data_IF_533356862454
#
_entry.id   IF_533356862454
#
_cell.length_a   1.000
_cell.length_b   1.000
_cell.length_c   1.000
_cell.angle_alpha   90.00
_cell.angle_beta   90.00
_cell.angle_gamma   90.00
#
_symmetry.space_group_name_H-M   'P 1'
#
loop_
_entity.id
_entity.type
_entity.pdbx_description
1 polymer ?
2 non-polymer ?
3 non-polymer ?
4 water ?
#
# COMPACT_ATOMS: atom_id res chain seq x y z
N UNK A 1 6.80 -4.00 9.96
CA UNK A 1 6.94 -2.55 10.29
C UNK A 1 5.42 -2.16 10.60
N UNK A 2 5.34 -1.07 11.31
CA UNK A 2 4.07 -0.40 11.66
C UNK A 2 3.83 0.64 10.67
N UNK A 3 2.63 0.63 10.06
CA UNK A 3 2.24 1.66 9.17
C UNK A 3 0.97 2.30 9.67
N UNK A 4 0.69 3.44 9.05
CA UNK A 4 -0.46 4.29 9.48
C UNK A 4 -1.25 4.62 8.22
N UNK A 5 -2.60 4.79 8.40
CA UNK A 5 -3.49 5.28 7.34
C UNK A 5 -4.25 6.52 7.94
N UNK A 6 -4.14 7.62 7.31
CA UNK A 6 -4.91 8.82 7.64
C UNK A 6 -6.09 8.84 6.67
N UNK A 7 -7.31 8.93 7.18
CA UNK A 7 -8.56 9.08 6.43
C UNK A 7 -9.00 10.49 6.45
N UNK A 8 -8.92 11.12 5.27
CA UNK A 8 -9.28 12.53 5.09
C UNK A 8 -10.54 12.71 4.24
N UNK A 9 -11.70 12.44 4.87
CA UNK A 9 -13.05 12.56 4.17
C UNK A 9 -13.87 13.77 4.49
N UNK A 10 -14.99 13.92 3.77
CA UNK A 10 -15.95 14.96 4.06
C UNK A 10 -16.82 14.49 5.18
N UNK A 11 -17.05 13.14 5.24
CA UNK A 11 -17.92 12.50 6.35
C UNK A 11 -17.04 11.65 7.27
N UNK A 12 -15.71 11.69 7.07
CA UNK A 12 -14.89 10.95 8.02
C UNK A 12 -13.47 11.35 8.08
N UNK A 13 -13.08 11.60 9.36
CA UNK A 13 -11.76 11.88 9.74
C UNK A 13 -11.13 10.82 10.72
N UNK A 14 -10.03 10.12 10.34
CA UNK A 14 -9.41 9.32 11.33
C UNK A 14 -8.19 8.66 10.89
N UNK A 15 -7.70 7.68 11.67
CA UNK A 15 -6.45 7.02 11.45
C UNK A 15 -6.55 5.58 11.84
N UNK A 16 -5.81 4.71 11.11
CA UNK A 16 -5.62 3.27 11.53
C UNK A 16 -4.10 2.95 11.60
N UNK A 17 -3.74 2.03 12.48
CA UNK A 17 -2.39 1.50 12.46
C UNK A 17 -2.58 0.08 12.17
N UNK A 18 -1.67 -0.48 11.39
CA UNK A 18 -1.62 -1.88 11.03
C UNK A 18 -0.17 -2.36 10.86
N UNK A 19 -0.05 -3.67 11.06
CA UNK A 19 1.21 -4.42 10.85
C UNK A 19 1.20 -5.17 9.48
N UNK A 20 2.37 -5.09 8.73
CA UNK A 20 2.52 -5.75 7.60
C UNK A 20 4.03 -5.83 7.37
N UNK A 21 4.32 -6.86 6.58
CA UNK A 21 5.76 -7.08 6.28
C UNK A 21 6.39 -6.04 5.42
N UNK A 22 5.57 -5.47 4.52
CA UNK A 22 6.04 -4.30 3.76
C UNK A 22 4.80 -3.45 3.30
N UNK A 23 5.17 -2.43 2.50
CA UNK A 23 4.19 -1.40 2.20
C UNK A 23 3.16 -1.78 1.21
N UNK A 24 3.45 -2.74 0.32
CA UNK A 24 2.41 -3.21 -0.65
C UNK A 24 1.27 -3.96 0.10
N UNK A 25 1.68 -4.79 1.02
CA UNK A 25 0.70 -5.51 1.84
C UNK A 25 -0.03 -4.52 2.75
N UNK A 26 0.69 -3.57 3.35
CA UNK A 26 0.00 -2.54 4.21
C UNK A 26 -1.03 -1.80 3.33
N UNK A 27 -0.67 -1.43 2.15
CA UNK A 27 -1.66 -0.81 1.19
C UNK A 27 -2.96 -1.66 1.09
N UNK A 28 -2.75 -2.95 0.72
CA UNK A 28 -3.84 -3.91 0.48
C UNK A 28 -4.73 -3.94 1.80
N UNK A 29 -4.08 -4.09 2.95
CA UNK A 29 -4.77 -3.97 4.26
C UNK A 29 -5.61 -2.69 4.35
N UNK A 30 -4.86 -1.59 4.26
CA UNK A 30 -5.58 -0.27 4.42
C UNK A 30 -6.67 -0.01 3.38
N UNK A 31 -6.50 -0.50 2.14
CA UNK A 31 -7.66 -0.23 1.21
C UNK A 31 -8.87 -1.03 1.68
N UNK A 32 -8.70 -2.14 2.39
CA UNK A 32 -9.83 -3.00 2.80
C UNK A 32 -10.48 -2.30 3.91
N UNK A 33 -9.63 -1.78 4.83
CA UNK A 33 -10.13 -1.04 5.94
C UNK A 33 -10.84 0.21 5.43
N UNK A 34 -10.34 0.91 4.41
CA UNK A 34 -10.95 2.19 3.94
C UNK A 34 -12.32 1.81 3.30
N UNK A 35 -12.33 0.62 2.68
CA UNK A 35 -13.61 0.11 2.05
C UNK A 35 -14.73 -0.09 3.12
N UNK A 36 -14.32 -0.63 4.22
CA UNK A 36 -15.23 -0.79 5.38
C UNK A 36 -15.86 0.53 5.71
N UNK A 37 -15.02 1.58 5.75
CA UNK A 37 -15.55 2.88 6.10
C UNK A 37 -16.28 3.60 4.93
N UNK A 38 -16.14 3.09 3.71
CA UNK A 38 -16.64 3.79 2.57
C UNK A 38 -15.78 4.84 2.02
N UNK A 39 -14.50 4.96 2.41
CA UNK A 39 -13.76 6.15 2.07
C UNK A 39 -12.79 5.75 0.97
N UNK A 40 -12.82 6.53 -0.08
CA UNK A 40 -11.86 6.32 -1.18
C UNK A 40 -11.57 7.65 -1.78
N UNK A 41 -10.52 7.64 -2.64
CA UNK A 41 -10.23 8.89 -3.31
C UNK A 41 -8.81 8.99 -3.72
N UNK A 42 -8.11 10.09 -3.37
CA UNK A 42 -6.66 10.22 -3.69
C UNK A 42 -5.77 9.55 -2.58
N UNK A 43 -5.06 8.50 -2.97
CA UNK A 43 -4.11 7.75 -2.11
C UNK A 43 -2.69 8.41 -2.24
N UNK A 44 -2.03 8.59 -1.12
CA UNK A 44 -0.65 9.06 -1.12
C UNK A 44 0.01 8.34 -0.01
N UNK A 45 1.34 8.38 -0.09
CA UNK A 45 2.15 7.61 0.86
C UNK A 45 3.41 8.41 1.15
N UNK A 46 3.73 8.55 2.45
CA UNK A 46 4.91 9.19 3.01
C UNK A 46 5.82 8.16 3.61
N UNK A 47 6.91 7.90 2.84
CA UNK A 47 7.83 6.83 3.23
C UNK A 47 8.51 7.24 4.54
N UNK A 48 8.70 8.51 4.85
CA UNK A 48 9.48 8.94 6.02
C UNK A 48 8.82 8.38 7.30
N UNK A 49 7.49 8.61 7.34
CA UNK A 49 6.56 8.35 8.38
C UNK A 49 5.74 7.09 8.18
N UNK A 50 6.01 6.23 7.16
CA UNK A 50 5.30 4.97 6.91
C UNK A 50 3.77 5.22 6.97
N UNK A 51 3.34 6.45 6.50
CA UNK A 51 1.91 6.73 6.51
C UNK A 51 1.22 6.94 5.14
N UNK A 52 0.11 6.23 4.98
CA UNK A 52 -0.75 6.45 3.81
C UNK A 52 -1.74 7.50 4.21
N UNK A 53 -2.21 8.24 3.22
CA UNK A 53 -3.37 9.12 3.39
C UNK A 53 -4.26 8.84 2.25
N UNK A 54 -5.56 8.81 2.60
CA UNK A 54 -6.60 8.87 1.62
C UNK A 54 -7.51 10.07 1.77
N UNK A 55 -7.58 10.85 0.67
CA UNK A 55 -8.28 12.17 0.77
C UNK A 55 -9.49 12.18 -0.20
N UNK A 56 -10.69 12.37 0.29
CA UNK A 56 -11.81 12.36 -0.59
C UNK A 56 -11.90 13.72 -1.32
N UNK B 1 -6.11 -14.81 -16.72
CA UNK B 1 -4.96 -15.04 -17.58
C UNK B 1 -3.78 -14.28 -16.94
N UNK B 2 -2.60 -14.68 -17.32
CA UNK B 2 -1.38 -14.02 -16.89
C UNK B 2 -1.01 -13.03 -17.92
N UNK B 3 -0.74 -11.82 -17.44
CA UNK B 3 -0.27 -10.74 -18.35
C UNK B 3 1.09 -10.25 -17.80
N UNK B 4 1.79 -9.63 -18.68
CA UNK B 4 3.15 -9.07 -18.45
C UNK B 4 3.12 -7.54 -18.77
N UNK B 5 4.02 -6.81 -18.04
CA UNK B 5 4.30 -5.40 -18.33
C UNK B 5 5.85 -5.26 -18.41
N UNK B 6 6.29 -4.74 -19.51
CA UNK B 6 7.67 -4.36 -19.69
C UNK B 6 7.77 -2.89 -19.44
N UNK B 7 8.70 -2.50 -18.52
CA UNK B 7 9.01 -1.07 -18.32
C UNK B 7 10.26 -0.67 -18.99
N UNK B 8 10.13 0.18 -20.01
CA UNK B 8 11.31 0.64 -20.75
C UNK B 8 11.62 2.10 -20.52
N UNK B 9 12.21 2.36 -19.36
CA UNK B 9 12.67 3.73 -18.95
C UNK B 9 14.09 4.05 -19.18
N UNK B 10 14.35 5.32 -19.04
CA UNK B 10 15.75 5.87 -19.05
C UNK B 10 16.46 5.53 -17.77
N UNK B 11 15.68 5.43 -16.66
CA UNK B 11 16.32 5.14 -15.32
C UNK B 11 15.78 3.80 -14.75
N UNK B 12 14.98 3.06 -15.54
CA UNK B 12 14.41 1.87 -15.03
C UNK B 12 14.03 0.94 -16.15
N UNK B 13 14.53 -0.29 -16.02
CA UNK B 13 14.24 -1.33 -16.90
C UNK B 13 13.69 -2.53 -16.10
N UNK B 14 12.46 -3.04 -16.38
CA UNK B 14 12.07 -4.27 -15.76
C UNK B 14 10.77 -4.76 -16.29
N UNK B 15 10.22 -5.72 -15.56
CA UNK B 15 9.04 -6.44 -16.02
C UNK B 15 8.21 -6.82 -14.79
N UNK B 16 6.87 -6.75 -14.94
CA UNK B 16 5.97 -7.37 -13.97
C UNK B 16 5.06 -8.42 -14.58
N UNK B 17 4.63 -9.39 -13.72
CA UNK B 17 3.52 -10.26 -14.09
C UNK B 17 2.43 -10.05 -13.13
N UNK B 18 1.18 -10.06 -13.59
CA UNK B 18 -0.05 -9.91 -12.81
C UNK B 18 -1.16 -10.77 -13.41
N UNK B 19 -2.01 -11.15 -12.49
CA UNK B 19 -3.26 -11.80 -12.79
C UNK B 19 -4.49 -10.78 -12.86
N UNK B 20 -5.42 -10.97 -13.92
CA UNK B 20 -6.51 -10.27 -14.09
C UNK B 20 -7.38 -11.09 -15.06
N UNK B 21 -8.66 -10.80 -14.84
CA UNK B 21 -9.62 -11.55 -15.59
C UNK B 21 -9.61 -11.28 -17.12
N UNK B 22 -9.22 -10.04 -17.46
CA UNK B 22 -9.03 -9.69 -18.85
C UNK B 22 -8.05 -8.50 -18.95
N UNK B 23 -7.88 -8.02 -20.17
CA UNK B 23 -6.74 -7.06 -20.43
C UNK B 23 -7.06 -5.64 -19.96
N UNK B 24 -8.36 -5.24 -19.87
CA UNK B 24 -8.65 -3.89 -19.40
C UNK B 24 -8.25 -3.79 -17.90
N UNK B 25 -8.61 -4.83 -17.13
CA UNK B 25 -8.24 -4.80 -15.69
C UNK B 25 -6.71 -4.96 -15.48
N UNK B 26 -6.10 -5.77 -16.35
CA UNK B 26 -4.61 -5.93 -16.32
C UNK B 26 -4.03 -4.59 -16.60
N UNK B 27 -4.50 -3.85 -17.60
CA UNK B 27 -4.04 -2.42 -17.84
C UNK B 27 -4.18 -1.56 -16.59
N UNK B 28 -5.40 -1.63 -15.94
CA UNK B 28 -5.60 -0.74 -14.74
C UNK B 28 -4.58 -1.17 -13.64
N UNK B 29 -4.38 -2.48 -13.41
CA UNK B 29 -3.40 -3.00 -12.49
C UNK B 29 -1.99 -2.47 -12.81
N UNK B 30 -1.61 -2.76 -14.06
CA UNK B 30 -0.23 -2.30 -14.51
C UNK B 30 -0.01 -0.78 -14.50
N UNK B 31 -1.07 0.00 -14.76
CA UNK B 31 -0.86 1.51 -14.66
C UNK B 31 -0.61 1.87 -13.22
N UNK B 32 -1.23 1.17 -12.29
CA UNK B 32 -1.09 1.49 -10.88
C UNK B 32 0.33 1.06 -10.49
N UNK B 33 0.82 -0.10 -10.95
CA UNK B 33 2.16 -0.53 -10.61
C UNK B 33 3.18 0.37 -11.28
N UNK B 34 2.93 0.84 -12.52
CA UNK B 34 3.86 1.77 -13.21
C UNK B 34 3.92 3.09 -12.41
N UNK B 35 2.82 3.49 -11.85
CA UNK B 35 2.78 4.77 -11.10
C UNK B 35 3.68 4.60 -9.85
N UNK B 36 3.56 3.44 -9.20
CA UNK B 36 4.47 3.13 -8.08
C UNK B 36 5.97 3.43 -8.39
N UNK B 37 6.35 2.97 -9.58
CA UNK B 37 7.70 3.10 -10.07
C UNK B 37 7.97 4.48 -10.68
N UNK B 38 6.95 5.33 -10.86
CA UNK B 38 7.14 6.59 -11.53
C UNK B 38 7.33 6.55 -13.01
N UNK B 39 6.98 5.42 -13.68
CA UNK B 39 7.25 5.27 -15.10
C UNK B 39 5.92 5.43 -15.90
N UNK B 40 5.96 6.34 -16.89
CA UNK B 40 4.86 6.58 -17.79
C UNK B 40 5.44 6.95 -19.11
N UNK B 41 4.48 6.96 -20.12
CA UNK B 41 4.83 7.38 -21.42
C UNK B 41 4.01 6.72 -22.45
N UNK B 42 4.61 6.08 -23.48
CA UNK B 42 3.90 5.39 -24.57
C UNK B 42 3.57 3.96 -24.13
N UNK B 43 2.30 3.73 -24.00
CA UNK B 43 1.70 2.37 -23.69
C UNK B 43 1.45 1.60 -25.03
N UNK B 44 1.82 0.35 -25.01
CA UNK B 44 1.52 -0.53 -26.16
C UNK B 44 1.17 -1.85 -25.59
N UNK B 45 0.52 -2.68 -26.45
CA UNK B 45 0.07 -3.96 -26.00
C UNK B 45 0.16 -4.96 -27.15
N UNK B 46 0.71 -6.15 -26.80
CA UNK B 46 0.94 -7.25 -27.72
C UNK B 46 0.03 -8.39 -27.32
N UNK B 47 -1.05 -8.53 -28.10
CA UNK B 47 -2.08 -9.51 -27.76
C UNK B 47 -1.51 -10.89 -27.79
N UNK B 48 -0.52 -11.17 -28.69
CA UNK B 48 -0.06 -12.52 -28.98
C UNK B 48 0.51 -13.06 -27.63
N UNK B 49 1.32 -12.20 -26.94
CA UNK B 49 2.15 -12.51 -25.79
C UNK B 49 1.55 -11.93 -24.51
N UNK B 50 0.28 -11.40 -24.55
CA UNK B 50 -0.38 -10.79 -23.40
C UNK B 50 0.58 -9.84 -22.64
N UNK B 51 1.40 -9.05 -23.39
CA UNK B 51 2.38 -8.19 -22.82
C UNK B 51 2.11 -6.67 -23.13
N UNK B 52 2.11 -5.88 -22.05
CA UNK B 52 2.05 -4.44 -22.21
C UNK B 52 3.52 -3.99 -22.18
N UNK B 53 3.75 -2.88 -22.82
CA UNK B 53 5.05 -2.17 -22.71
C UNK B 53 4.74 -0.69 -22.48
N UNK B 54 5.49 -0.14 -21.52
CA UNK B 54 5.51 1.32 -21.35
C UNK B 54 6.96 1.80 -21.58
N UNK B 55 7.05 2.75 -22.53
CA UNK B 55 8.38 3.28 -22.93
C UNK B 55 8.46 4.79 -22.73
N UNK B 56 9.34 5.23 -21.85
CA UNK B 56 9.52 6.58 -21.68
C UNK B 56 10.25 7.25 -22.90
N UNK C 1 -19.45 20.38 19.44
CA UNK C 1 -18.16 19.96 20.08
C UNK C 1 -17.43 18.90 19.20
N UNK C 2 -16.14 18.82 19.35
CA UNK C 2 -15.37 17.77 18.66
C UNK C 2 -14.92 16.70 19.72
N UNK C 3 -14.92 15.40 19.31
CA UNK C 3 -14.81 14.19 20.21
C UNK C 3 -13.88 13.24 19.40
N UNK C 4 -13.44 12.23 20.11
CA UNK C 4 -12.61 11.21 19.53
C UNK C 4 -13.18 9.86 19.96
N UNK C 5 -12.93 8.87 19.12
CA UNK C 5 -13.11 7.51 19.40
C UNK C 5 -11.84 6.69 19.16
N UNK C 6 -11.34 6.03 20.18
CA UNK C 6 -10.27 5.03 20.08
C UNK C 6 -10.84 3.64 19.97
N UNK C 7 -10.36 2.94 18.88
CA UNK C 7 -10.82 1.62 18.56
C UNK C 7 -9.51 0.77 18.93
N UNK C 8 -9.66 0.13 20.09
CA UNK C 8 -8.48 -0.70 20.54
C UNK C 8 -8.92 -2.16 20.28
N UNK C 9 -8.64 -2.58 19.08
CA UNK C 9 -9.04 -3.85 18.58
C UNK C 9 -7.92 -4.88 18.70
N UNK C 10 -8.32 -6.15 18.56
CA UNK C 10 -7.37 -7.24 18.47
C UNK C 10 -6.88 -7.12 17.03
N UNK C 11 -7.79 -7.44 16.09
CA UNK C 11 -7.44 -7.50 14.64
C UNK C 11 -7.15 -6.11 14.00
N UNK C 12 -7.63 -4.99 14.63
CA UNK C 12 -7.21 -3.58 14.18
C UNK C 12 -7.11 -2.51 15.30
N UNK C 13 -6.45 -1.36 15.10
CA UNK C 13 -6.23 -0.22 16.08
C UNK C 13 -6.34 1.14 15.35
N UNK C 14 -6.98 2.12 15.93
CA UNK C 14 -7.33 3.35 15.23
C UNK C 14 -8.05 4.40 16.03
N UNK C 15 -8.35 5.51 15.42
CA UNK C 15 -8.98 6.60 16.12
C UNK C 15 -9.69 7.40 15.15
N UNK C 16 -10.93 7.77 15.48
CA UNK C 16 -11.72 8.69 14.67
C UNK C 16 -11.94 9.99 15.41
N UNK C 17 -12.01 11.07 14.72
CA UNK C 17 -12.39 12.35 15.34
C UNK C 17 -13.56 13.00 14.67
N UNK C 18 -14.45 13.52 15.51
CA UNK C 18 -15.69 13.92 14.82
C UNK C 18 -16.34 15.03 15.65
N UNK C 19 -16.91 15.99 15.01
CA UNK C 19 -17.63 17.01 15.70
C UNK C 19 -19.09 16.64 16.01
N UNK C 20 -19.50 17.05 17.19
CA UNK C 20 -20.95 16.73 17.55
C UNK C 20 -21.43 17.77 18.57
N UNK C 21 -22.72 18.02 18.68
CA UNK C 21 -23.23 19.04 19.66
C UNK C 21 -23.13 18.61 21.07
N UNK C 22 -22.96 17.36 21.37
CA UNK C 22 -22.82 16.97 22.75
C UNK C 22 -22.26 15.52 22.76
N UNK C 23 -21.88 15.05 23.94
CA UNK C 23 -21.26 13.72 24.02
C UNK C 23 -22.37 12.61 23.69
N UNK C 24 -23.64 12.81 24.01
CA UNK C 24 -24.67 11.88 23.57
C UNK C 24 -24.71 11.69 22.07
N UNK C 25 -24.63 12.82 21.37
CA UNK C 25 -24.64 12.80 19.93
C UNK C 25 -23.39 12.13 19.36
N UNK C 26 -22.29 12.50 20.00
CA UNK C 26 -20.99 11.90 19.60
C UNK C 26 -21.08 10.37 19.72
N UNK C 27 -21.71 9.90 20.81
CA UNK C 27 -21.74 8.43 21.08
C UNK C 27 -22.54 7.77 20.00
N UNK C 28 -23.63 8.37 19.58
CA UNK C 28 -24.50 7.78 18.57
C UNK C 28 -23.65 7.71 17.22
N UNK C 29 -22.88 8.79 16.99
CA UNK C 29 -22.17 8.72 15.72
C UNK C 29 -21.10 7.63 15.75
N UNK C 30 -20.38 7.64 16.86
CA UNK C 30 -19.27 6.66 16.96
C UNK C 30 -19.76 5.27 16.91
N UNK C 31 -20.87 4.96 17.61
CA UNK C 31 -21.45 3.62 17.47
C UNK C 31 -21.67 3.30 15.98
N UNK C 32 -22.10 4.25 15.16
CA UNK C 32 -22.20 4.02 13.68
C UNK C 32 -20.86 3.80 13.05
N UNK C 33 -19.91 4.68 13.32
CA UNK C 33 -18.67 4.56 12.58
C UNK C 33 -17.96 3.24 12.93
N UNK C 34 -18.09 2.81 14.20
CA UNK C 34 -17.39 1.58 14.63
C UNK C 34 -18.05 0.35 13.92
N UNK C 35 -19.37 0.50 13.68
CA UNK C 35 -20.16 -0.57 13.04
C UNK C 35 -19.70 -0.81 11.60
N UNK C 36 -19.28 0.23 10.90
CA UNK C 36 -18.53 0.09 9.58
C UNK C 36 -17.29 -0.81 9.68
N UNK C 37 -16.46 -0.67 10.85
CA UNK C 37 -15.20 -1.44 10.99
C UNK C 37 -15.56 -2.81 11.54
N UNK C 38 -16.83 -2.99 12.10
CA UNK C 38 -17.13 -4.20 12.82
C UNK C 38 -16.39 -4.35 14.14
N UNK C 39 -16.24 -3.18 14.81
CA UNK C 39 -15.62 -3.21 16.15
C UNK C 39 -16.58 -2.92 17.20
N UNK C 40 -16.59 -3.87 18.16
CA UNK C 40 -17.39 -3.73 19.34
C UNK C 40 -16.72 -4.38 20.57
N UNK C 41 -17.27 -4.02 21.75
CA UNK C 41 -16.72 -4.53 22.97
C UNK C 41 -17.10 -3.60 24.13
N UNK C 42 -16.19 -3.37 25.04
CA UNK C 42 -16.55 -2.53 26.18
C UNK C 42 -16.38 -1.02 25.74
N UNK C 43 -17.39 -0.21 26.02
CA UNK C 43 -17.39 1.23 25.64
C UNK C 43 -17.21 2.08 26.87
N UNK C 44 -16.09 2.82 26.85
CA UNK C 44 -15.83 3.76 27.95
C UNK C 44 -15.74 5.21 27.41
N UNK C 45 -15.69 6.17 28.35
CA UNK C 45 -15.64 7.65 27.97
C UNK C 45 -14.84 8.35 28.98
N UNK C 46 -13.88 9.09 28.49
CA UNK C 46 -13.10 10.13 29.26
C UNK C 46 -13.60 11.54 29.01
N UNK C 47 -14.32 12.10 30.04
CA UNK C 47 -14.93 13.40 29.83
C UNK C 47 -13.98 14.53 29.70
N UNK C 48 -12.75 14.38 30.18
CA UNK C 48 -11.76 15.53 30.21
C UNK C 48 -11.01 15.55 28.82
N UNK C 49 -10.96 14.42 28.06
CA UNK C 49 -10.42 14.46 26.72
C UNK C 49 -11.45 14.25 25.63
N UNK C 50 -12.72 14.16 25.97
CA UNK C 50 -13.79 14.08 24.96
C UNK C 50 -13.57 12.81 24.11
N UNK C 51 -13.12 11.73 24.81
CA UNK C 51 -12.60 10.53 24.04
C UNK C 51 -13.26 9.25 24.49
N UNK C 52 -14.06 8.71 23.62
CA UNK C 52 -14.63 7.36 23.81
C UNK C 52 -13.55 6.32 23.45
N UNK C 53 -13.59 5.15 24.10
CA UNK C 53 -12.81 3.91 23.69
C UNK C 53 -13.74 2.78 23.58
N UNK C 54 -13.54 2.02 22.48
CA UNK C 54 -14.24 0.72 22.32
C UNK C 54 -13.16 -0.34 22.37
N UNK C 55 -13.22 -1.27 23.31
CA UNK C 55 -12.17 -2.30 23.48
C UNK C 55 -12.76 -3.73 23.36
N UNK C 56 -12.22 -4.40 22.31
CA UNK C 56 -12.39 -5.74 22.05
C UNK C 56 -11.59 -6.29 23.18
N UNK D 1 29.02 -3.35 -14.01
CA UNK D 1 28.35 -4.72 -14.09
C UNK D 1 26.80 -4.55 -14.21
N UNK D 2 26.18 -5.55 -14.82
CA UNK D 2 24.71 -5.52 -14.84
C UNK D 2 24.22 -6.69 -13.93
N UNK D 3 23.19 -6.36 -13.18
CA UNK D 3 22.58 -7.15 -12.06
C UNK D 3 21.06 -7.27 -12.35
N UNK D 4 20.44 -8.24 -11.71
CA UNK D 4 19.02 -8.43 -11.70
C UNK D 4 18.46 -8.48 -10.28
N UNK D 5 17.23 -8.00 -10.13
CA UNK D 5 16.49 -8.24 -8.95
C UNK D 5 15.14 -8.94 -9.28
N UNK D 6 14.91 -10.09 -8.69
CA UNK D 6 13.61 -10.81 -8.73
C UNK D 6 12.85 -10.39 -7.50
N UNK D 7 11.59 -9.94 -7.76
CA UNK D 7 10.66 -9.61 -6.74
C UNK D 7 9.61 -10.81 -6.79
N UNK D 8 9.71 -11.61 -5.71
CA UNK D 8 8.86 -12.77 -5.64
C UNK D 8 7.89 -12.46 -4.54
N UNK D 9 6.81 -11.83 -4.97
CA UNK D 9 5.89 -11.18 -4.10
C UNK D 9 4.62 -12.05 -3.99
N UNK D 10 3.81 -11.77 -2.96
CA UNK D 10 2.51 -12.36 -2.75
C UNK D 10 1.74 -11.44 -3.73
N UNK D 11 1.63 -10.13 -3.41
CA UNK D 11 0.66 -9.18 -4.09
C UNK D 11 1.09 -8.84 -5.57
N UNK D 12 2.39 -9.09 -5.91
CA UNK D 12 3.07 -8.83 -7.25
C UNK D 12 4.37 -9.73 -7.56
N UNK D 13 4.74 -9.97 -8.84
CA UNK D 13 5.96 -10.71 -9.26
C UNK D 13 6.63 -9.97 -10.44
N UNK D 14 7.94 -9.91 -10.42
CA UNK D 14 8.70 -9.13 -11.39
C UNK D 14 10.17 -9.19 -11.34
N UNK D 15 10.80 -8.38 -12.19
CA UNK D 15 12.26 -8.35 -12.23
C UNK D 15 12.72 -7.11 -12.80
N UNK D 16 13.71 -6.56 -12.16
CA UNK D 16 14.40 -5.36 -12.67
C UNK D 16 15.80 -5.76 -13.08
N UNK D 17 16.30 -5.15 -14.12
CA UNK D 17 17.70 -5.24 -14.48
C UNK D 17 18.46 -3.88 -14.48
N UNK D 18 19.63 -3.91 -13.83
CA UNK D 18 20.31 -2.65 -13.70
C UNK D 18 21.78 -2.80 -13.76
N UNK D 19 22.42 -1.87 -14.35
CA UNK D 19 23.82 -1.79 -14.21
C UNK D 19 24.39 -1.07 -12.94
N UNK D 20 25.47 -1.64 -12.40
CA UNK D 20 26.17 -1.00 -11.21
C UNK D 20 27.63 -1.37 -11.20
N UNK D 21 28.51 -0.59 -10.54
CA UNK D 21 29.96 -1.00 -10.56
C UNK D 21 30.25 -2.26 -9.77
N UNK D 22 29.37 -2.64 -8.85
CA UNK D 22 29.67 -3.80 -8.02
C UNK D 22 28.34 -4.27 -7.42
N UNK D 23 28.38 -5.41 -6.72
CA UNK D 23 27.10 -5.97 -6.21
C UNK D 23 26.63 -5.15 -4.98
N UNK D 24 27.58 -4.57 -4.27
CA UNK D 24 27.21 -3.65 -3.16
C UNK D 24 26.33 -2.50 -3.69
N UNK D 25 26.83 -1.91 -4.76
CA UNK D 25 26.11 -0.72 -5.36
C UNK D 25 24.71 -1.11 -5.93
N UNK D 26 24.76 -2.27 -6.47
CA UNK D 26 23.55 -2.85 -7.03
C UNK D 26 22.52 -3.03 -5.94
N UNK D 27 22.98 -3.54 -4.80
CA UNK D 27 22.10 -3.85 -3.65
C UNK D 27 21.39 -2.55 -3.23
N UNK D 28 22.17 -1.45 -3.18
CA UNK D 28 21.64 -0.19 -2.75
C UNK D 28 20.52 0.24 -3.74
N UNK D 29 20.79 0.01 -5.04
CA UNK D 29 19.85 0.51 -6.03
C UNK D 29 18.55 -0.27 -5.96
N UNK D 30 18.75 -1.61 -5.79
CA UNK D 30 17.56 -2.53 -5.82
C UNK D 30 16.74 -2.31 -4.54
N UNK D 31 17.41 -2.10 -3.38
CA UNK D 31 16.63 -1.73 -2.17
C UNK D 31 15.77 -0.49 -2.44
N UNK D 32 16.31 0.49 -3.15
CA UNK D 32 15.48 1.65 -3.64
C UNK D 32 14.33 1.28 -4.59
N UNK D 33 14.62 0.55 -5.64
CA UNK D 33 13.62 0.27 -6.64
C UNK D 33 12.45 -0.60 -6.01
N UNK D 34 12.80 -1.44 -5.06
CA UNK D 34 11.79 -2.31 -4.39
C UNK D 34 10.87 -1.42 -3.52
N UNK D 35 11.54 -0.42 -2.89
CA UNK D 35 10.84 0.53 -2.01
C UNK D 35 9.74 1.28 -2.75
N UNK D 36 9.96 1.56 -4.03
CA UNK D 36 8.85 2.13 -4.85
C UNK D 36 7.62 1.22 -4.97
N UNK D 37 7.86 -0.16 -5.07
CA UNK D 37 6.79 -1.12 -5.19
C UNK D 37 6.28 -1.46 -3.83
N UNK D 38 7.02 -1.11 -2.73
CA UNK D 38 6.58 -1.56 -1.41
C UNK D 38 6.70 -3.05 -1.22
N UNK D 39 7.69 -3.63 -1.92
CA UNK D 39 8.09 -5.02 -1.65
C UNK D 39 9.30 -5.20 -0.82
N UNK D 40 9.10 -5.97 0.25
CA UNK D 40 10.21 -6.29 1.14
C UNK D 40 9.97 -7.72 1.75
N UNK D 41 11.06 -8.23 2.37
CA UNK D 41 11.04 -9.53 2.92
C UNK D 41 12.47 -10.11 3.02
N UNK D 42 12.62 -11.41 2.71
CA UNK D 42 14.00 -11.96 2.84
C UNK D 42 14.79 -11.66 1.53
N UNK D 43 15.97 -11.13 1.75
CA UNK D 43 16.90 -10.80 0.57
C UNK D 43 17.97 -11.78 0.43
N UNK D 44 18.02 -12.37 -0.75
CA UNK D 44 19.08 -13.30 -1.10
C UNK D 44 19.84 -12.84 -2.35
N UNK D 45 20.98 -13.49 -2.60
CA UNK D 45 21.89 -13.10 -3.76
C UNK D 45 22.50 -14.34 -4.33
N UNK D 46 22.41 -14.48 -5.65
CA UNK D 46 23.09 -15.56 -6.44
C UNK D 46 24.27 -14.92 -7.13
N UNK D 47 25.48 -15.17 -6.64
CA UNK D 47 26.61 -14.59 -7.31
C UNK D 47 26.88 -15.02 -8.71
N UNK D 48 26.45 -16.19 -9.14
CA UNK D 48 26.78 -16.75 -10.45
C UNK D 48 25.76 -16.18 -11.53
N UNK D 49 24.60 -15.67 -11.12
CA UNK D 49 23.73 -14.94 -12.09
C UNK D 49 23.60 -13.49 -11.76
N UNK D 50 24.29 -12.97 -10.78
CA UNK D 50 24.27 -11.52 -10.49
C UNK D 50 22.76 -11.19 -10.22
N UNK D 51 22.10 -12.05 -9.42
CA UNK D 51 20.60 -11.90 -9.28
C UNK D 51 20.31 -11.89 -7.78
N UNK D 52 19.80 -10.74 -7.34
CA UNK D 52 19.15 -10.62 -6.06
C UNK D 52 17.72 -11.11 -6.13
N UNK D 53 17.21 -11.64 -4.98
CA UNK D 53 15.72 -11.97 -4.84
C UNK D 53 15.28 -11.36 -3.52
N UNK D 54 14.07 -10.73 -3.59
CA UNK D 54 13.37 -10.28 -2.40
C UNK D 54 12.10 -11.09 -2.35
N UNK D 55 11.92 -11.80 -1.22
CA UNK D 55 10.82 -12.69 -1.13
C UNK D 55 9.93 -12.30 0.09
N UNK D 56 8.65 -11.92 -0.25
CA UNK D 56 7.63 -11.76 0.70
C UNK D 56 7.43 -13.13 1.35
#
# INVERSE_FOLDING_TARGET
>A
MTYKLILNGKTLKGEFTAEAEDAALAEYIFRHLAKHQGVDGEWTYDDATKTFTVTE
>B
MTYKLILNGKTLKGEFTAEAEDAALAEYIFRHLAKHQGVDGEWTYDDATKTFTVTE
>C
MTYKLILNGKTLKGEFTAEAEDAALAEYIFRHLAKHQGVDGEWTYDDATKTFTVTE
>D
MTYKLILNGKTLKGEFTAEAEDAALAEYIFRHLAKHQGVDGEWTYDDATKTFTVTE
#
